data_IF_951823420755
#
_entry.id   IF_951823420755
#
_cell.length_a   1.000
_cell.length_b   1.000
_cell.length_c   1.000
_cell.angle_alpha   90.00
_cell.angle_beta   90.00
_cell.angle_gamma   90.00
#
_symmetry.space_group_name_H-M   'P 1'
#
loop_
_entity.id
_entity.type
_entity.pdbx_description
1 polymer ?
#
# COMPACT_ATOMS: atom_id res chain seq x y z
N UNK A 1 5.42 29.17 -10.38
CA UNK A 1 5.25 28.66 -9.73
C UNK A 1 3.94 27.54 -9.63
N UNK A 2 3.00 27.67 -10.09
CA UNK A 2 1.57 27.01 -10.28
C UNK A 2 1.90 26.08 -11.32
N UNK A 3 2.15 25.78 -12.38
CA UNK A 3 2.10 24.71 -13.05
C UNK A 3 2.95 23.44 -12.88
N UNK A 4 4.06 23.77 -11.89
CA UNK A 4 4.77 22.71 -11.40
C UNK A 4 4.05 22.04 -10.48
N UNK A 5 3.04 22.06 -9.74
CA UNK A 5 2.10 21.60 -8.92
C UNK A 5 1.20 20.72 -9.57
N UNK A 6 0.80 21.26 -10.31
CA UNK A 6 -0.35 20.68 -11.17
C UNK A 6 0.40 19.66 -11.87
N UNK A 7 1.59 19.69 -12.21
CA UNK A 7 2.63 18.46 -13.17
C UNK A 7 2.52 17.81 -11.87
N UNK A 8 3.41 17.85 -10.71
CA UNK A 8 3.26 16.78 -9.88
C UNK A 8 2.16 15.79 -9.35
N UNK A 9 0.95 16.42 -9.41
CA UNK A 9 -0.02 15.41 -8.88
C UNK A 9 -1.38 15.06 -10.27
N UNK A 10 -0.37 15.30 -11.85
CA UNK A 10 -0.45 14.60 -12.51
C UNK A 10 0.33 13.05 -12.68
N UNK A 11 1.57 13.32 -12.52
CA UNK A 11 2.64 12.53 -12.35
C UNK A 11 1.90 11.52 -11.36
N UNK A 12 1.29 11.61 -10.11
CA UNK A 12 0.96 10.76 -9.01
C UNK A 12 0.03 9.94 -9.64
N UNK A 13 -1.25 10.79 -10.76
CA UNK A 13 -1.96 10.26 -10.81
C UNK A 13 -2.02 9.32 -12.02
N UNK A 14 -1.05 9.18 -13.34
CA UNK A 14 -0.92 8.40 -14.00
C UNK A 14 0.06 7.53 -13.90
N UNK A 15 0.86 7.25 -12.06
CA UNK A 15 1.22 6.52 -11.99
C UNK A 15 0.27 5.46 -11.31
N UNK A 16 -0.76 6.26 -10.50
CA UNK A 16 -1.57 4.88 -9.90
C UNK A 16 -2.65 4.09 -11.62
N UNK A 17 -2.97 5.11 -12.22
CA UNK A 17 -3.56 4.56 -13.51
C UNK A 17 -2.90 3.85 -14.05
N UNK A 18 -1.20 3.63 -14.45
CA UNK A 18 -0.77 2.62 -15.05
C UNK A 18 -0.75 1.72 -13.71
N UNK A 19 -0.78 1.51 -12.71
CA UNK A 19 -0.50 0.45 -11.80
C UNK A 19 -2.45 -0.41 -12.20
N UNK A 20 -3.18 0.05 -11.79
CA UNK A 20 -4.59 -0.25 -12.71
C UNK A 20 -4.36 -1.02 -13.72
N UNK A 21 -4.24 -0.29 -14.97
CA UNK A 21 -3.36 -1.14 -16.25
C UNK A 21 -3.19 -2.41 -16.15
N UNK A 22 -1.58 -2.10 -15.42
CA UNK A 22 -1.15 -3.35 -15.12
C UNK A 22 -1.06 -4.27 -14.48
N UNK A 23 -2.01 -4.12 -13.73
CA UNK A 23 -2.81 -5.29 -12.52
C UNK A 23 -3.98 -6.28 -13.57
N UNK A 24 -4.76 -5.07 -14.68
CA UNK A 24 -5.65 -5.68 -15.37
C UNK A 24 -5.01 -6.63 -16.24
N UNK A 25 -4.13 -6.02 -16.97
CA UNK A 25 -3.01 -6.97 -17.93
C UNK A 25 -2.74 -7.89 -17.47
N UNK A 26 -2.41 -8.09 -16.14
CA UNK A 26 -1.93 -9.54 -15.68
C UNK A 26 -2.55 -10.07 -14.95
N UNK A 27 -3.93 -10.16 -14.42
CA UNK A 27 -5.29 -10.69 -14.01
C UNK A 27 -5.89 -11.59 -15.27
N UNK A 28 -6.07 -11.24 -16.26
CA UNK A 28 -6.96 -11.28 -17.44
C UNK A 28 -6.22 -12.09 -18.21
N UNK A 29 -5.02 -12.50 -17.88
CA UNK A 29 -4.30 -13.78 -18.15
C UNK A 29 -4.78 -15.26 -17.76
N UNK A 30 -4.75 -16.29 -18.43
CA UNK A 30 -5.24 -17.86 -17.94
C UNK A 30 -4.36 -17.86 -16.71
N UNK A 31 -5.26 -18.32 -15.44
CA UNK A 31 -4.44 -19.13 -14.28
C UNK A 31 -3.91 -20.26 -14.20
N UNK A 32 -3.94 -21.13 -15.73
CA UNK A 32 -2.86 -22.26 -15.97
C UNK A 32 -3.75 -23.22 -15.60
N UNK A 33 -3.53 -24.66 -15.74
CA UNK A 33 -4.57 -25.66 -15.42
C UNK A 33 -4.58 -25.39 -13.72
N UNK A 34 -5.28 -26.75 -13.15
CA UNK A 34 -5.75 -27.26 -11.82
C UNK A 34 -4.42 -27.19 -10.95
N UNK A 35 -3.57 -28.17 -11.54
CA UNK A 35 -2.07 -27.96 -10.89
C UNK A 35 -1.57 -26.53 -10.06
N UNK A 36 -1.61 -25.66 -11.45
CA UNK A 36 -1.22 -24.43 -11.26
C UNK A 36 -2.19 -23.80 -10.18
N UNK A 37 -2.98 -23.49 -9.52
CA UNK A 37 -4.05 -23.11 -9.74
C UNK A 37 -4.26 -23.35 -7.49
N UNK A 38 -4.35 -24.59 -8.10
CA UNK A 38 -3.72 -25.66 -6.36
C UNK A 38 -2.52 -24.78 -5.21
N UNK A 39 -1.42 -24.59 -6.52
CA UNK A 39 0.03 -24.08 -5.66
C UNK A 39 -0.28 -22.84 -6.02
N UNK A 40 -0.96 -21.47 -6.82
CA UNK A 40 -0.92 -20.44 -6.25
C UNK A 40 -1.87 -19.92 -5.16
N UNK A 41 -2.69 -20.82 -5.00
CA UNK A 41 -4.25 -20.57 -3.60
C UNK A 41 -3.14 -21.17 -2.66
N UNK A 42 -2.22 -21.80 -2.36
CA UNK A 42 -1.66 -21.91 -0.77
C UNK A 42 -0.46 -21.19 -0.97
N UNK A 43 0.12 -20.19 -2.05
CA UNK A 43 1.06 -19.55 -1.86
C UNK A 43 0.59 -17.98 -1.88
N UNK A 44 -0.25 -18.01 -2.24
CA UNK A 44 -1.48 -16.59 -1.54
C UNK A 44 -1.92 -16.64 -0.48
N UNK A 45 -2.52 -17.80 0.07
CA UNK A 45 -2.57 -18.14 1.66
C UNK A 45 -1.34 -17.72 2.56
N UNK A 46 -0.68 -18.72 2.41
CA UNK A 46 0.99 -17.72 2.78
C UNK A 46 1.61 -17.05 2.79
N UNK A 47 1.14 -16.10 1.78
CA UNK A 47 1.55 -14.94 1.93
C UNK A 47 0.87 -13.71 2.64
N UNK A 48 -0.55 -14.34 2.78
CA UNK A 48 -1.54 -13.50 3.04
C UNK A 48 -1.14 -13.90 4.61
N UNK A 49 -1.61 -14.55 5.06
CA UNK A 49 -0.89 -14.88 6.96
C UNK A 49 0.26 -14.43 7.29
N UNK A 50 1.17 -13.98 6.11
CA UNK A 50 2.61 -13.69 6.96
C UNK A 50 2.57 -11.79 6.64
N UNK A 51 1.64 -11.34 5.52
CA UNK A 51 1.76 -10.01 5.40
C UNK A 51 0.74 -9.75 6.73
N UNK A 52 -0.35 -10.29 6.84
CA UNK A 52 -1.02 -9.82 8.03
C UNK A 52 -0.43 -9.69 9.11
N UNK A 53 0.30 -10.53 9.81
CA UNK A 53 1.35 -10.42 10.88
C UNK A 53 2.21 -9.40 11.14
N UNK A 54 2.82 -9.26 9.75
CA UNK A 54 3.64 -8.09 9.46
C UNK A 54 3.45 -7.51 9.89
N UNK A 55 2.70 -6.35 8.61
CA UNK A 55 1.29 -5.61 9.21
C UNK A 55 0.29 -4.90 10.37
N UNK A 56 0.26 -5.84 11.01
CA UNK A 56 -0.56 -5.85 12.96
C UNK A 56 0.06 -5.35 13.32
N UNK A 57 1.93 -6.04 13.42
CA UNK A 57 3.20 -5.29 14.29
C UNK A 57 3.15 -4.09 13.45
N UNK A 58 3.27 -3.87 12.50
CA UNK A 58 4.24 -2.36 12.23
C UNK A 58 2.93 -1.36 12.22
N UNK A 59 1.77 -1.81 12.21
CA UNK A 59 0.64 -0.96 12.46
C UNK A 59 0.62 -0.33 14.07
N UNK A 60 0.85 -1.47 15.05
CA UNK A 60 0.70 -1.50 16.47
C UNK A 60 1.84 -0.37 16.67
N UNK A 61 3.01 -0.53 15.91
CA UNK A 61 4.56 0.76 16.38
C UNK A 61 3.74 1.79 15.75
N UNK A 62 3.44 1.76 14.72
CA UNK A 62 2.84 3.07 13.93
C UNK A 62 1.89 4.23 14.87
N UNK A 63 1.22 3.34 15.70
CA UNK A 63 0.04 3.90 16.59
C UNK A 63 0.75 4.58 17.36
N UNK A 64 1.78 3.85 18.31
CA UNK A 64 2.54 4.35 18.80
C UNK A 64 3.38 5.42 18.48
N UNK A 65 3.91 5.37 17.62
CA UNK A 65 4.64 6.53 16.71
C UNK A 65 3.60 7.40 16.88
N UNK A 66 2.53 7.74 16.40
CA UNK A 66 1.31 8.74 15.77
C UNK A 66 1.39 9.53 17.35
N UNK A 67 1.04 8.59 18.29
CA UNK A 67 0.53 9.32 19.88
C UNK A 67 1.87 9.97 20.16
N UNK A 68 2.82 9.27 20.23
CA UNK A 68 4.21 10.04 20.86
C UNK A 68 4.50 11.60 19.85
N UNK A 69 4.41 11.43 18.77
CA UNK A 69 4.48 12.38 17.80
C UNK A 69 3.46 13.78 17.99
N UNK A 70 2.04 13.45 18.52
CA UNK A 70 0.56 14.12 18.47
C UNK A 70 0.92 14.79 19.77
N UNK A 71 1.57 14.04 21.07
CA UNK A 71 1.77 14.69 22.24
C UNK A 71 3.17 15.37 22.38
N UNK A 72 4.46 14.98 21.83
CA UNK A 72 5.82 15.86 21.61
C UNK A 72 5.36 17.32 20.80
N UNK A 73 5.05 17.09 19.55
CA UNK A 73 5.29 17.60 18.43
C UNK A 73 3.77 18.56 18.45
N UNK A 74 2.88 18.58 17.51
CA UNK A 74 1.33 18.73 17.67
C UNK A 74 0.67 17.83 16.74
N UNK A 75 -0.28 18.06 16.50
CA UNK A 75 -1.55 17.22 15.73
C UNK A 75 -1.25 17.23 14.09
N UNK A 76 -0.75 18.30 14.06
CA UNK A 76 -0.39 18.52 12.31
C UNK A 76 0.63 17.52 11.94
N UNK A 77 2.17 17.31 12.61
CA UNK A 77 2.57 16.60 12.23
C UNK A 77 2.28 14.62 12.18
N UNK A 78 1.50 14.46 13.63
CA UNK A 78 1.13 13.81 13.86
C UNK A 78 -0.16 13.09 12.32
N UNK A 79 -0.57 13.31 11.97
CA UNK A 79 -1.73 13.01 10.84
C UNK A 79 -0.72 13.42 9.35
N UNK A 80 0.28 14.18 9.08
CA UNK A 80 1.57 13.64 8.32
C UNK A 80 2.03 12.62 8.06
N UNK A 81 2.52 12.14 9.71
CA UNK A 81 2.97 11.06 9.90
C UNK A 81 2.35 10.02 9.11
N UNK A 82 0.75 9.92 9.75
CA UNK A 82 0.01 8.75 9.37
C UNK A 82 -0.40 8.67 8.44
N UNK A 83 -0.41 9.69 7.72
CA UNK A 83 -0.78 9.52 5.85
C UNK A 83 0.35 8.84 5.25
N UNK A 84 1.59 9.34 5.65
CA UNK A 84 2.74 8.17 5.17
C UNK A 84 2.98 7.45 5.52
N UNK A 85 2.26 7.13 6.63
CA UNK A 85 2.55 5.29 7.24
C UNK A 85 1.48 4.52 6.68
N UNK A 86 0.31 4.75 5.92
CA UNK A 86 -0.64 4.44 5.41
C UNK A 86 -0.75 3.92 3.94
N UNK A 87 -0.36 5.07 3.77
CA UNK A 87 0.13 4.92 1.83
C UNK A 87 1.30 3.65 1.32
#
# INVERSE_FOLDING_TARGET
>A
MTAAYWLVLLCGVLAVAYGMYAIRVVTSASAGNERMQEIATAIQEGANAYLNRQYTTIAAVGVVIGIILGFMLNWYVAIGYSIGAIL
#
